data_IF_936608775388
#
_entry.id   IF_936608775388
#
_cell.length_a   1.000
_cell.length_b   1.000
_cell.length_c   1.000
_cell.angle_alpha   90.00
_cell.angle_beta   90.00
_cell.angle_gamma   90.00
#
_symmetry.space_group_name_H-M   'P 1'
#
loop_
_entity.id
_entity.type
_entity.pdbx_description
1 polymer ?
#
# COMPACT_ATOMS: atom_id res chain seq x y z
N UNK A 1 -8.09 32.73 20.31
CA UNK A 1 -8.29 33.81 20.86
C UNK A 1 -9.07 34.74 19.18
N UNK A 2 -9.87 34.56 19.24
CA UNK A 2 -10.46 35.32 17.94
C UNK A 2 -11.01 36.76 19.24
N UNK A 3 -11.12 38.01 18.43
CA UNK A 3 -11.37 38.71 19.36
C UNK A 3 -12.73 38.59 18.57
N UNK A 4 -13.72 38.62 19.44
CA UNK A 4 -15.32 38.67 18.77
C UNK A 4 -15.70 40.36 18.60
N UNK A 5 -16.02 40.56 17.80
CA UNK A 5 -16.54 42.24 17.48
C UNK A 5 -18.17 42.02 16.98
N UNK A 6 -18.47 42.51 18.16
CA UNK A 6 -19.65 42.50 18.38
C UNK A 6 -20.06 43.78 17.70
N UNK A 7 -21.55 44.31 16.74
CA UNK A 7 -21.89 45.22 16.65
C UNK A 7 -23.62 45.32 16.93
N UNK A 8 -24.16 45.53 17.49
CA UNK A 8 -25.52 45.93 17.79
C UNK A 8 -26.01 47.26 17.62
N UNK A 9 -27.50 47.23 16.61
CA UNK A 9 -28.20 48.24 16.58
C UNK A 9 -29.41 48.09 16.82
N UNK A 10 -29.78 49.40 17.75
CA UNK A 10 -31.42 49.34 18.13
C UNK A 10 -31.55 50.62 17.82
N UNK A 11 -33.31 50.49 17.35
CA UNK A 11 -34.18 51.55 17.08
C UNK A 11 -35.18 51.78 17.69
N UNK A 12 -35.69 52.66 18.47
CA UNK A 12 -36.58 52.76 19.70
C UNK A 12 -37.16 54.28 19.29
N UNK A 13 -38.12 54.31 18.60
CA UNK A 13 -38.49 55.65 18.46
C UNK A 13 -37.65 56.46 17.66
N UNK A 14 -37.67 57.75 18.47
CA UNK A 14 -36.39 58.40 17.50
C UNK A 14 -35.93 58.57 17.87
N UNK A 15 -34.46 57.45 18.84
CA UNK A 15 -33.77 56.92 19.13
C UNK A 15 -32.65 55.66 18.77
N UNK A 16 -31.30 56.18 18.49
CA UNK A 16 -30.48 55.53 17.55
C UNK A 16 -29.40 54.86 18.88
N UNK A 17 -29.33 53.49 18.98
CA UNK A 17 -28.29 52.93 19.98
C UNK A 17 -27.03 52.15 18.92
N UNK A 18 -26.55 52.61 18.59
CA UNK A 18 -24.98 51.44 18.22
C UNK A 18 -23.73 51.19 18.88
N UNK A 19 -23.88 49.63 19.77
CA UNK A 19 -23.27 49.45 20.69
C UNK A 19 -22.27 48.60 19.42
N UNK A 20 -20.82 49.09 20.46
CA UNK A 20 -19.85 48.03 20.01
C UNK A 20 -19.19 47.92 21.15
N UNK A 21 -18.81 46.19 20.88
CA UNK A 21 -18.37 45.10 22.13
C UNK A 21 -17.10 44.39 21.38
N UNK A 22 -15.96 44.67 21.82
CA UNK A 22 -15.03 43.87 22.02
C UNK A 22 -14.62 42.74 23.52
N UNK A 23 -14.68 41.09 22.46
CA UNK A 23 -14.95 40.70 23.96
C UNK A 23 -13.56 39.87 23.61
N UNK A 24 -13.01 39.34 24.51
CA UNK A 24 -12.27 38.24 24.90
C UNK A 24 -12.06 36.95 25.97
N UNK A 25 -12.04 36.35 26.20
CA UNK A 25 -11.79 35.10 26.54
C UNK A 25 -10.15 35.39 27.13
N UNK A 26 -10.13 35.60 28.51
CA UNK A 26 -8.88 35.67 29.43
C UNK A 26 -8.27 34.34 29.17
N UNK A 27 -9.28 33.17 30.00
CA UNK A 27 -8.18 31.98 29.58
C UNK A 27 -8.37 31.49 28.29
N UNK A 28 -8.64 31.67 27.50
CA UNK A 28 -7.90 31.67 26.15
C UNK A 28 -7.02 32.44 25.73
N UNK A 29 -6.41 33.42 25.89
CA UNK A 29 -5.28 33.74 26.00
C UNK A 29 -4.32 32.80 26.27
N UNK A 30 -4.53 32.54 28.16
CA UNK A 30 -3.83 31.90 28.96
C UNK A 30 -3.37 30.56 28.26
N UNK A 31 -4.44 29.78 27.30
CA UNK A 31 -4.38 28.32 26.69
C UNK A 31 -3.63 28.39 25.47
N UNK A 32 -3.64 29.94 24.94
CA UNK A 32 -3.09 30.11 23.48
C UNK A 32 -1.80 28.96 23.39
N UNK A 33 -0.73 29.09 24.45
CA UNK A 33 0.67 27.95 24.06
C UNK A 33 0.47 26.71 24.14
N UNK A 34 -0.92 26.35 25.20
CA UNK A 34 -0.82 24.41 25.05
C UNK A 34 -1.79 24.93 23.83
N UNK A 35 -2.26 25.27 23.34
CA UNK A 35 -3.31 25.75 22.25
C UNK A 35 -2.78 25.30 20.95
N UNK A 36 -1.49 25.89 21.08
CA UNK A 36 -0.44 26.10 19.55
C UNK A 36 0.15 24.58 19.83
N UNK A 37 0.80 24.30 20.86
CA UNK A 37 1.29 23.14 20.64
C UNK A 37 0.57 21.53 20.30
N UNK A 38 -0.60 21.76 20.88
CA UNK A 38 -1.79 20.56 20.18
C UNK A 38 -1.69 20.85 18.65
N UNK A 39 -1.85 22.17 18.02
CA UNK A 39 -1.92 22.25 17.11
C UNK A 39 -0.64 21.71 15.95
N UNK A 40 0.42 22.37 16.94
CA UNK A 40 2.10 21.69 16.25
C UNK A 40 2.15 19.96 16.01
N UNK A 41 1.53 19.81 17.35
CA UNK A 41 1.64 18.13 17.60
C UNK A 41 0.57 17.29 16.38
N UNK A 42 -0.78 17.98 15.96
CA UNK A 42 -1.39 17.74 15.01
C UNK A 42 -0.59 18.05 13.67
N UNK A 43 -0.13 19.03 13.03
CA UNK A 43 0.65 18.94 12.19
C UNK A 43 1.86 18.14 11.29
N UNK A 44 2.82 17.63 12.87
CA UNK A 44 3.47 16.54 12.63
C UNK A 44 2.79 15.36 12.48
N UNK A 45 1.70 15.15 12.80
CA UNK A 45 0.67 13.31 12.49
C UNK A 45 0.14 13.68 11.35
N UNK A 46 0.07 14.90 10.60
CA UNK A 46 -0.55 14.94 9.40
C UNK A 46 0.76 14.86 8.41
N UNK A 47 1.91 15.35 8.60
CA UNK A 47 2.85 15.40 8.04
C UNK A 47 3.89 13.70 7.98
N UNK A 48 3.57 12.94 9.35
CA UNK A 48 3.64 11.70 9.52
C UNK A 48 2.66 10.61 8.59
N UNK A 49 1.34 11.12 8.53
CA UNK A 49 0.32 10.31 7.94
C UNK A 49 0.60 10.44 6.34
N UNK A 50 1.16 11.74 5.80
CA UNK A 50 1.46 12.09 4.40
C UNK A 50 2.73 11.03 3.84
N UNK A 51 3.68 11.01 4.93
CA UNK A 51 4.77 10.39 4.55
C UNK A 51 4.47 8.86 4.50
N UNK A 52 3.81 8.54 4.84
CA UNK A 52 3.19 6.82 4.99
C UNK A 52 2.19 6.71 3.64
N UNK A 53 2.05 7.31 3.50
CA UNK A 53 1.05 7.54 2.19
C UNK A 53 2.07 7.60 1.14
N UNK A 54 2.99 8.26 1.18
CA UNK A 54 3.68 8.31 0.40
C UNK A 54 4.46 7.09 -0.34
N UNK A 55 5.23 6.26 1.08
CA UNK A 55 5.43 4.78 1.32
C UNK A 55 4.51 3.95 0.60
N UNK A 56 3.70 3.81 1.40
CA UNK A 56 2.50 2.88 0.34
C UNK A 56 2.67 3.08 -0.96
N UNK A 57 2.12 4.52 -1.65
CA UNK A 57 2.37 4.39 -2.97
C UNK A 57 3.50 4.14 -3.67
N UNK A 58 4.64 4.59 -3.16
CA UNK A 58 6.11 3.97 -3.57
C UNK A 58 5.94 2.04 -3.66
N UNK A 59 6.02 1.55 -2.76
CA UNK A 59 5.03 0.38 -2.86
C UNK A 59 4.18 -0.27 -3.62
N UNK A 60 3.20 0.33 -4.07
CA UNK A 60 2.54 -0.04 -4.75
C UNK A 60 3.19 -0.24 -6.40
N UNK A 61 3.78 0.93 -7.09
CA UNK A 61 4.68 1.36 -7.67
C UNK A 61 5.29 0.32 -8.17
N UNK A 62 6.29 -0.22 -7.34
CA UNK A 62 7.28 -0.84 -7.25
C UNK A 62 6.81 -2.20 -7.78
N UNK A 63 5.42 -2.85 -6.85
CA UNK A 63 5.11 -4.07 -7.22
C UNK A 63 4.40 -4.10 -8.33
N UNK A 64 3.53 -2.98 -8.83
CA UNK A 64 2.77 -2.84 -10.14
C UNK A 64 4.26 -2.83 -11.03
N UNK A 65 5.28 -2.20 -10.90
CA UNK A 65 6.48 -2.54 -11.70
C UNK A 65 7.13 -3.77 -12.15
N UNK A 66 7.11 -4.77 -11.19
CA UNK A 66 7.94 -5.94 -10.61
C UNK A 66 6.53 -6.86 -11.82
N UNK A 67 5.05 -6.70 -11.44
CA UNK A 67 3.86 -7.52 -12.35
C UNK A 67 3.98 -7.14 -13.80
N UNK A 68 4.50 -5.86 -13.75
CA UNK A 68 4.64 -5.77 -15.53
C UNK A 68 5.43 -6.33 -16.20
N UNK A 69 6.59 -5.96 -15.96
CA UNK A 69 8.08 -6.87 -16.02
C UNK A 69 7.96 -8.37 -16.26
N UNK A 70 7.35 -8.99 -15.24
CA UNK A 70 7.07 -10.18 -14.75
C UNK A 70 6.30 -10.78 -16.37
N UNK A 71 5.28 -9.80 -16.44
CA UNK A 71 4.06 -10.39 -17.15
C UNK A 71 4.29 -9.82 -18.97
N UNK A 72 5.04 -9.12 -18.86
CA UNK A 72 6.07 -8.98 -20.35
C UNK A 72 7.30 -9.99 -20.34
N UNK A 73 7.61 -10.58 -19.81
CA UNK A 73 8.44 -11.84 -19.62
C UNK A 73 7.86 -12.97 -20.21
N UNK A 74 6.89 -13.18 -19.01
CA UNK A 74 5.94 -14.59 -19.66
C UNK A 74 5.11 -13.95 -20.84
N UNK A 75 4.60 -12.77 -21.33
CA UNK A 75 4.23 -13.22 -22.73
C UNK A 75 4.73 -13.00 -23.91
N UNK A 76 6.39 -12.60 -24.23
CA UNK A 76 7.42 -13.23 -24.76
C UNK A 76 7.83 -14.69 -24.90
N UNK A 77 8.04 -14.99 -23.41
CA UNK A 77 8.19 -16.82 -23.77
C UNK A 77 6.74 -17.74 -24.41
N UNK A 78 5.50 -16.81 -23.82
CA UNK A 78 4.16 -17.73 -24.60
C UNK A 78 4.32 -17.40 -25.79
N UNK A 79 4.71 -16.77 -26.63
CA UNK A 79 5.07 -16.26 -27.82
C UNK A 79 6.12 -17.08 -28.46
N UNK A 80 6.85 -17.22 -28.14
CA UNK A 80 8.31 -18.66 -28.71
C UNK A 80 7.47 -20.05 -28.44
N UNK A 81 7.03 -20.32 -27.02
CA UNK A 81 6.16 -21.54 -27.13
C UNK A 81 5.17 -21.80 -28.46
N UNK A 82 3.92 -21.27 -28.49
CA UNK A 82 3.21 -20.87 -29.77
C UNK A 82 3.76 -21.01 -31.17
N UNK A 83 4.73 -20.31 -31.21
CA UNK A 83 5.30 -20.87 -32.45
C UNK A 83 5.92 -22.12 -32.32
N UNK A 84 6.88 -22.61 -31.94
CA UNK A 84 7.16 -23.91 -31.51
C UNK A 84 5.98 -24.99 -31.45
N UNK A 85 5.15 -24.52 -31.06
CA UNK A 85 3.18 -25.26 -31.03
C UNK A 85 3.07 -25.50 -32.17
N UNK A 86 3.14 -24.36 -32.81
CA UNK A 86 2.52 -24.10 -34.43
C UNK A 86 3.32 -25.15 -34.98
N UNK A 87 4.77 -25.15 -35.36
CA UNK A 87 5.73 -25.99 -36.39
C UNK A 87 5.10 -27.10 -36.01
N UNK A 88 5.61 -27.33 -34.55
CA UNK A 88 4.95 -29.01 -34.07
C UNK A 88 3.83 -29.85 -34.70
N UNK A 89 2.65 -29.06 -34.61
CA UNK A 89 1.33 -29.35 -35.01
C UNK A 89 1.21 -29.46 -37.01
N UNK A 90 2.14 -28.04 -37.52
CA UNK A 90 2.29 -28.10 -38.92
C UNK A 90 3.03 -29.72 -39.33
N UNK A 91 4.12 -30.20 -38.50
CA UNK A 91 5.08 -31.18 -38.97
C UNK A 91 4.05 -32.51 -38.54
N UNK A 92 3.22 -32.59 -37.11
CA UNK A 92 2.44 -33.75 -36.65
C UNK A 92 1.07 -33.59 -38.37
N UNK A 93 1.14 -32.75 -38.83
CA UNK A 93 -0.11 -32.58 -39.96
C UNK A 93 0.34 -33.45 -40.92
N UNK A 94 1.96 -33.14 -41.64
CA UNK A 94 2.01 -33.81 -42.40
C UNK A 94 2.76 -34.92 -42.28
N UNK A 95 3.77 -35.50 -41.17
CA UNK A 95 3.94 -37.00 -41.11
C UNK A 95 2.48 -38.03 -41.12
N UNK A 96 1.52 -37.29 -40.61
CA UNK A 96 0.23 -37.63 -40.89
C UNK A 96 -0.38 -37.88 -42.12
N UNK A 97 0.15 -37.20 -42.57
CA UNK A 97 -0.35 -37.37 -44.75
C UNK A 97 0.07 -38.37 -45.52
N UNK A 98 1.80 -38.66 -45.15
CA UNK A 98 2.30 -39.57 -45.53
C UNK A 98 2.41 -40.97 -44.82
N UNK A 99 1.48 -41.37 -43.74
CA UNK A 99 1.15 -42.11 -42.85
C UNK A 99 1.84 -42.75 -41.58
N UNK A 100 2.51 -41.65 -41.14
CA UNK A 100 4.21 -42.04 -40.76
C UNK A 100 3.65 -41.49 -39.06
N UNK A 101 2.68 -41.34 -39.02
CA UNK A 101 2.00 -40.59 -37.90
C UNK A 101 0.76 -41.01 -37.83
N UNK A 102 0.30 -41.15 -35.74
CA UNK A 102 -1.08 -42.17 -35.55
C UNK A 102 -2.28 -40.68 -35.75
N UNK A 103 -3.41 -40.69 -35.68
CA UNK A 103 -4.51 -39.89 -36.03
C UNK A 103 -4.61 -39.39 -34.00
N UNK A 104 -4.39 -40.45 -32.87
CA UNK A 104 -4.09 -40.05 -31.72
C UNK A 104 -3.13 -38.86 -31.66
N UNK A 105 -1.93 -39.43 -32.52
CA UNK A 105 -0.54 -38.47 -32.40
C UNK A 105 -0.80 -37.15 -32.76
N UNK A 106 -1.48 -36.77 -33.67
CA UNK A 106 -1.52 -35.54 -34.29
C UNK A 106 -2.87 -34.88 -33.53
N UNK A 107 -3.78 -35.60 -32.86
CA UNK A 107 -4.82 -35.00 -31.74
C UNK A 107 -4.01 -34.27 -30.70
N UNK A 108 -2.80 -35.32 -29.92
CA UNK A 108 -2.25 -34.47 -29.31
C UNK A 108 -1.54 -32.99 -29.28
N UNK A 109 -0.99 -33.15 -30.45
CA UNK A 109 -0.51 -32.02 -30.85
C UNK A 109 -1.27 -30.85 -31.16
N UNK A 110 -2.06 -31.04 -31.50
CA UNK A 110 -3.51 -29.95 -32.02
C UNK A 110 -3.84 -29.56 -30.69
N UNK A 111 -3.85 -30.29 -29.38
CA UNK A 111 -4.21 -29.95 -28.28
C UNK A 111 -3.55 -29.22 -27.68
N UNK A 112 -2.30 -29.64 -27.50
CA UNK A 112 -0.93 -28.45 -27.03
C UNK A 112 -1.05 -27.72 -28.50
N UNK A 113 -1.34 -27.09 -29.43
CA UNK A 113 -1.35 -25.78 -30.39
C UNK A 113 -2.62 -25.03 -29.73
N UNK A 114 -3.59 -25.86 -29.23
CA UNK A 114 -4.80 -25.21 -28.95
C UNK A 114 -4.80 -24.58 -27.51
N UNK A 115 -3.35 -25.59 -26.61
CA UNK A 115 -3.44 -24.76 -25.36
C UNK A 115 -2.44 -23.96 -25.05
N UNK A 116 -1.36 -23.48 -26.47
CA UNK A 116 -0.19 -22.75 -26.54
C UNK A 116 -0.63 -21.90 -26.93
N UNK A 117 -1.59 -21.26 -27.57
CA UNK A 117 -2.86 -20.18 -28.39
C UNK A 117 -3.83 -19.28 -26.91
N UNK A 118 -4.19 -20.36 -26.41
CA UNK A 118 -5.05 -19.94 -24.91
C UNK A 118 -4.29 -19.21 -24.09
N UNK A 119 -3.06 -19.72 -23.50
CA UNK A 119 -1.66 -19.13 -22.90
C UNK A 119 -1.40 -18.07 -23.37
N UNK A 120 -1.07 -17.56 -24.57
CA UNK A 120 -0.14 -16.77 -25.17
C UNK A 120 -1.61 -15.51 -24.93
N UNK A 121 -2.52 -15.82 -25.50
CA UNK A 121 -3.80 -14.96 -25.60
C UNK A 121 -3.95 -14.19 -24.21
N UNK A 122 -4.08 -15.21 -23.14
CA UNK A 122 -4.08 -14.60 -22.15
C UNK A 122 -2.96 -14.10 -21.21
N UNK A 123 -1.44 -14.16 -21.40
CA UNK A 123 -0.63 -13.61 -21.13
C UNK A 123 -0.30 -12.34 -21.85
N UNK A 124 -1.08 -12.26 -23.10
CA UNK A 124 -0.82 -10.58 -23.55
C UNK A 124 -1.89 -9.96 -23.15
N UNK A 125 -3.30 -10.17 -22.71
CA UNK A 125 -3.76 -9.48 -21.82
C UNK A 125 -3.25 -9.20 -20.81
N UNK A 126 -2.81 -10.18 -19.84
CA UNK A 126 -1.63 -9.99 -18.54
C UNK A 126 -1.11 -8.90 -18.26
N UNK A 127 0.06 -8.51 -19.85
CA UNK A 127 0.89 -8.10 -20.24
C UNK A 127 0.41 -6.36 -20.13
N UNK A 128 -0.77 -6.24 -21.04
CA UNK A 128 -1.53 -5.01 -21.50
C UNK A 128 -1.83 -4.51 -19.77
N UNK A 129 -2.75 -5.48 -19.62
CA UNK A 129 -3.41 -5.00 -17.83
C UNK A 129 -2.42 -4.50 -17.05
N UNK A 130 -1.29 -5.40 -16.31
CA UNK A 130 -0.04 -5.08 -15.82
C UNK A 130 0.48 -3.84 -15.81
N UNK A 131 0.81 -3.59 -17.62
CA UNK A 131 1.32 -1.82 -17.93
C UNK A 131 0.43 -0.95 -17.59
N UNK A 132 -0.51 -1.12 -18.09
CA UNK A 132 -1.91 -0.16 -17.52
C UNK A 132 -1.90 -0.27 -15.86
N UNK A 133 -1.98 -0.93 -15.24
CA UNK A 133 -2.27 -0.66 -14.07
C UNK A 133 -0.45 0.14 -13.61
N UNK A 134 0.48 0.20 -13.90
CA UNK A 134 1.58 0.82 -13.90
C UNK A 134 1.55 2.28 -14.31
N UNK A 135 1.03 2.65 -15.28
CA UNK A 135 0.57 4.03 -15.60
C UNK A 135 -0.41 4.71 -14.78
N UNK A 136 -1.13 4.12 -14.33
CA UNK A 136 -2.27 4.81 -13.82
C UNK A 136 -1.40 4.99 -12.25
N UNK A 137 -1.05 4.52 -12.10
CA UNK A 137 -0.22 4.26 -10.59
C UNK A 137 1.07 5.39 -10.69
N UNK A 138 1.83 5.27 -11.88
CA UNK A 138 2.71 6.24 -12.20
C UNK A 138 2.18 7.94 -12.83
N UNK A 139 0.86 7.79 -12.87
CA UNK A 139 -0.08 9.13 -13.39
C UNK A 139 0.60 9.74 -14.92
N UNK A 140 1.05 8.46 -15.71
CA UNK A 140 1.47 9.04 -16.68
C UNK A 140 0.35 9.55 -17.55
N UNK A 141 0.72 10.44 -18.55
CA UNK A 141 -0.71 10.81 -19.21
C UNK A 141 -0.47 9.79 -21.19
N UNK A 142 -1.24 9.76 -22.13
CA UNK A 142 -1.38 8.88 -23.40
C UNK A 142 0.40 9.39 -24.05
N UNK A 143 0.67 10.68 -23.86
CA UNK A 143 2.24 10.90 -24.76
C UNK A 143 3.07 10.26 -23.67
N UNK A 144 3.27 10.21 -22.73
CA UNK A 144 4.06 9.74 -21.75
C UNK A 144 4.26 8.21 -21.37
N UNK A 145 3.04 7.50 -21.71
CA UNK A 145 2.70 5.75 -21.91
C UNK A 145 3.17 5.30 -22.97
N UNK A 146 3.20 5.83 -23.74
CA UNK A 146 3.95 5.65 -24.99
C UNK A 146 5.77 6.04 -24.88
N UNK A 147 6.03 6.27 -24.10
CA UNK A 147 7.80 6.58 -23.86
C UNK A 147 8.00 5.19 -22.76
N UNK A 148 7.27 4.91 -21.94
CA UNK A 148 7.42 3.86 -21.06
C UNK A 148 7.81 2.72 -21.61
N UNK A 149 9.23 2.57 -21.47
CA UNK A 149 10.32 1.17 -21.93
C UNK A 149 10.48 0.26 -20.59
N UNK A 150 9.90 -0.67 -20.46
CA UNK A 150 10.32 -2.00 -19.30
C UNK A 150 11.03 -2.88 -20.10
N UNK A 151 12.24 -3.28 -19.25
CA UNK A 151 13.05 -3.76 -19.15
C UNK A 151 12.59 -5.66 -20.11
N UNK A 152 13.65 -5.94 -20.60
CA UNK A 152 12.70 -7.55 -20.72
C UNK A 152 12.12 -8.65 -19.77
N UNK A 153 13.48 -8.83 -18.29
CA UNK A 153 13.30 -9.59 -17.37
C UNK A 153 13.42 -8.91 -16.31
N UNK A 154 12.70 -9.76 -14.79
CA UNK A 154 13.50 -9.27 -13.44
C UNK A 154 14.77 -8.82 -13.46
N UNK A 155 15.37 -8.42 -12.61
CA UNK A 155 16.43 -8.04 -12.20
C UNK A 155 17.37 -9.87 -11.14
N UNK A 156 18.46 -9.69 -11.79
CA UNK A 156 18.85 -11.09 -10.80
C UNK A 156 18.68 -10.84 -9.41
N UNK A 157 18.57 -12.24 -9.13
CA UNK A 157 18.92 -11.91 -7.45
C UNK A 157 19.48 -11.90 -6.85
N UNK A 158 19.63 -11.33 -5.97
CA UNK A 158 20.95 -11.08 -4.92
C UNK A 158 21.70 -11.75 -4.60
N UNK A 159 22.89 -12.59 -4.41
CA UNK A 159 23.95 -13.30 -4.22
C UNK A 159 23.44 -13.85 -2.75
N UNK A 160 23.19 -13.01 -1.65
CA UNK A 160 22.85 -13.38 -0.40
C UNK A 160 21.18 -12.69 0.09
N UNK A 161 20.26 -13.89 0.92
CA UNK A 161 19.24 -12.82 1.46
C UNK A 161 20.01 -12.23 2.39
N UNK A 162 18.60 -11.19 2.84
CA UNK A 162 19.03 -10.13 4.17
C UNK A 162 19.00 -10.58 5.15
N UNK A 163 20.18 -11.06 6.66
CA UNK A 163 20.11 -11.48 7.58
C UNK A 163 19.00 -11.15 8.64
N UNK A 164 18.36 -11.64 9.26
CA UNK A 164 17.55 -11.68 10.64
C UNK A 164 17.54 -10.23 11.26
N UNK A 165 19.05 -10.18 12.08
CA UNK A 165 19.91 -8.79 12.62
C UNK A 165 19.55 -7.99 11.92
N UNK A 166 20.20 -7.91 10.79
CA UNK A 166 20.02 -6.64 9.59
C UNK A 166 18.68 -6.18 9.85
N UNK A 167 17.66 -7.03 9.71
CA UNK A 167 16.70 -6.51 9.31
C UNK A 167 15.78 -6.10 10.57
N UNK A 168 16.18 -6.51 12.11
CA UNK A 168 15.75 -5.86 12.92
C UNK A 168 16.46 -4.47 13.60
N UNK A 169 17.70 -4.71 13.36
CA UNK A 169 18.10 -3.02 13.75
C UNK A 169 18.12 -2.23 12.40
N UNK A 170 17.70 -2.41 11.54
CA UNK A 170 16.71 -1.23 10.49
C UNK A 170 15.38 -0.86 10.92
N UNK A 171 14.11 -2.17 11.53
CA UNK A 171 13.34 -1.80 11.80
C UNK A 171 12.83 -1.28 12.91
N UNK A 172 13.96 -1.25 14.24
CA UNK A 172 14.08 -0.26 15.68
C UNK A 172 13.97 1.42 15.40
N UNK A 173 14.65 1.83 14.07
CA UNK A 173 14.95 3.22 14.33
C UNK A 173 13.88 4.16 13.38
N UNK A 174 13.16 3.51 12.89
CA UNK A 174 12.32 4.56 11.49
C UNK A 174 10.70 4.28 11.51
N UNK A 175 10.21 3.49 12.17
CA UNK A 175 8.75 3.04 11.89
C UNK A 175 8.32 3.98 12.10
N UNK A 176 7.73 4.47 11.18
CA UNK A 176 6.31 5.34 11.12
C UNK A 176 5.16 5.12 11.97
N UNK A 177 4.75 4.20 11.78
CA UNK A 177 3.67 3.47 12.53
C UNK A 177 3.51 3.56 13.92
N UNK A 178 4.85 3.25 14.77
CA UNK A 178 5.02 3.67 16.36
C UNK A 178 5.57 5.21 16.52
N UNK A 179 5.97 5.88 15.98
CA UNK A 179 6.04 7.03 16.06
C UNK A 179 4.66 8.32 15.63
N UNK A 180 3.79 7.68 14.75
CA UNK A 180 2.30 8.47 14.52
C UNK A 180 1.50 7.75 15.65
N UNK A 181 1.58 6.53 16.36
CA UNK A 181 1.17 6.09 17.54
C UNK A 181 1.43 6.94 18.74
N UNK A 182 2.89 6.98 19.09
CA UNK A 182 3.38 7.77 20.01
C UNK A 182 2.70 9.12 19.82
N UNK A 183 3.00 9.85 18.79
CA UNK A 183 2.43 11.17 18.37
C UNK A 183 0.99 11.17 18.74
N UNK A 184 0.53 10.55 18.82
CA UNK A 184 -1.41 10.32 19.09
C UNK A 184 -1.91 10.28 20.73
N UNK A 185 -0.87 9.81 21.26
CA UNK A 185 -0.63 9.58 22.81
C UNK A 185 -0.36 10.89 23.41
N UNK A 186 0.86 11.05 22.92
CA UNK A 186 0.93 12.41 23.34
C UNK A 186 -0.29 13.75 23.29
N UNK A 187 -0.49 13.53 22.17
CA UNK A 187 -1.74 15.00 21.10
C UNK A 187 -2.56 14.56 22.49
N UNK A 188 -2.96 13.65 23.08
CA UNK A 188 -4.46 13.16 23.75
C UNK A 188 -4.12 13.59 25.16
N UNK A 189 -3.08 13.44 25.52
CA UNK A 189 -2.05 13.84 27.07
C UNK A 189 -2.37 15.50 26.96
N UNK A 190 -1.81 15.95 26.16
CA UNK A 190 -1.81 17.21 26.06
C UNK A 190 -3.28 18.03 26.38
N UNK A 191 -4.23 17.56 25.37
CA UNK A 191 -5.71 17.41 25.31
C UNK A 191 -6.24 17.48 26.51
N UNK A 192 -6.13 16.56 27.11
CA UNK A 192 -6.69 15.85 28.54
C UNK A 192 -6.07 16.91 30.02
N UNK A 193 -4.67 17.71 29.93
CA UNK A 193 -4.31 18.63 30.89
C UNK A 193 -4.69 19.83 30.30
N UNK A 194 -5.04 20.00 29.14
CA UNK A 194 -6.05 21.31 28.81
C UNK A 194 -7.23 21.44 29.12
N UNK A 195 -7.83 20.34 28.96
CA UNK A 195 -9.07 20.76 29.72
C UNK A 195 -9.61 20.23 30.83
N UNK A 196 -8.22 19.73 31.90
CA UNK A 196 -8.60 20.34 33.21
C UNK A 196 -8.38 21.87 33.38
N UNK A 197 -7.67 22.56 32.97
CA UNK A 197 -7.68 23.77 33.08
C UNK A 197 -9.03 24.53 32.41
N UNK A 198 -9.68 24.45 31.52
CA UNK A 198 -10.67 24.89 30.33
C UNK A 198 -12.34 24.49 31.45
N UNK A 199 -12.49 23.18 31.94
CA UNK A 199 -13.59 22.39 32.53
C UNK A 199 -14.01 23.13 33.66
N UNK A 200 -13.26 24.21 34.38
CA UNK A 200 -13.47 24.42 35.74
C UNK A 200 -14.11 26.19 35.60
N UNK A 201 -13.16 27.09 34.90
CA UNK A 201 -14.11 28.40 34.65
C UNK A 201 -14.18 28.89 33.02
N UNK A 202 -14.81 29.47 33.23
CA UNK A 202 -14.88 30.64 31.97
C UNK A 202 -14.76 32.41 32.19
N UNK A 203 -13.75 32.66 32.09
CA UNK A 203 -13.79 34.28 31.99
C UNK A 203 -14.00 34.82 31.02
N UNK A 204 -14.87 36.13 30.95
CA UNK A 204 -14.82 36.73 29.68
C UNK A 204 -14.69 38.01 29.55
N UNK A 205 -13.62 38.80 29.03
CA UNK A 205 -13.45 40.25 29.26
C UNK A 205 -14.04 41.57 27.87
N UNK A 206 -15.14 41.85 28.35
CA UNK A 206 -15.30 42.88 27.25
C UNK A 206 -15.28 44.08 27.29
N UNK A 207 -15.15 45.06 26.31
CA UNK A 207 -15.19 46.42 26.49
C UNK A 207 -15.88 46.75 25.52
N UNK A 208 -16.82 47.49 26.31
CA UNK A 208 -18.32 47.87 25.36
C UNK A 208 -18.11 49.42 25.23
N UNK A 209 -18.60 49.87 24.10
CA UNK A 209 -18.34 51.60 23.33
C UNK A 209 -20.10 51.25 23.14
N UNK A 210 -21.01 52.23 23.53
CA UNK A 210 -22.46 52.37 23.14
C UNK A 210 -22.55 54.24 22.65
N UNK A 211 -23.15 54.50 21.50
CA UNK A 211 -23.28 55.60 21.31
C UNK A 211 -24.84 55.88 20.79
N UNK A 212 -25.26 56.66 21.54
CA UNK A 212 -26.82 56.80 21.48
C UNK A 212 -26.81 58.68 20.92
N UNK A 213 -27.89 58.19 19.96
CA UNK A 213 -28.24 59.31 18.89
C UNK A 213 -29.33 59.62 19.60
N UNK A 214 -29.94 60.37 19.83
CA UNK A 214 -31.07 61.11 20.03
C UNK A 214 -31.50 61.88 18.88
N UNK A 215 -32.35 61.94 17.80
CA UNK A 215 -32.98 62.66 16.38
C UNK A 215 -33.87 63.53 17.08
N UNK A 216 -34.51 63.78 18.26
CA UNK A 216 -35.51 64.61 18.82
C UNK A 216 -34.78 65.89 19.43
N UNK A 217 -33.82 65.33 20.07
CA UNK A 217 -32.66 66.45 20.97
C UNK A 217 -31.72 66.70 20.16
N UNK A 218 -31.35 66.33 18.99
CA UNK A 218 -30.18 66.23 18.39
C UNK A 218 -29.06 65.79 19.24
N UNK A 219 -28.71 65.45 20.54
CA UNK A 219 -28.36 65.34 21.66
C UNK A 219 -27.06 63.39 20.86
N UNK A 220 -25.98 63.64 21.03
CA UNK A 220 -25.14 61.98 21.31
C UNK A 220 -24.69 62.07 22.65
N UNK A 221 -24.92 61.05 23.06
CA UNK A 221 -24.29 60.52 24.19
C UNK A 221 -22.99 59.27 23.98
N UNK A 222 -22.22 59.15 24.66
CA UNK A 222 -20.91 57.97 24.57
C UNK A 222 -20.63 57.56 25.82
N UNK A 223 -21.53 56.22 26.07
CA UNK A 223 -20.99 55.46 27.23
C UNK A 223 -20.26 54.85 26.62
N UNK A 224 -19.00 53.98 27.83
CA UNK A 224 -18.24 53.23 27.83
C UNK A 224 -18.23 52.23 29.02
N UNK A 225 -18.25 51.01 28.43
CA UNK A 225 -18.39 50.41 30.10
C UNK A 225 -17.18 49.05 29.65
N UNK A 226 -17.34 48.34 30.72
CA UNK A 226 -16.58 46.75 30.94
C UNK A 226 -17.09 46.01 31.55
N UNK A 227 -17.26 45.06 31.01
CA UNK A 227 -17.91 43.94 31.08
C UNK A 227 -16.76 42.62 31.57
N UNK A 228 -17.63 42.19 32.83
CA UNK A 228 -16.63 40.88 33.03
C UNK A 228 -17.42 39.57 33.84
N UNK A 229 -17.72 38.76 32.61
CA UNK A 229 -18.30 37.77 32.83
C UNK A 229 -17.45 36.46 32.89
N UNK A 230 -18.27 35.66 34.26
CA UNK A 230 -17.60 34.80 34.96
C UNK A 230 -18.65 33.44 35.00
N UNK A 231 -18.23 32.39 34.09
CA UNK A 231 -19.55 31.22 33.90
C UNK A 231 -18.85 30.04 35.00
N UNK A 232 -20.02 30.14 35.74
CA UNK A 232 -19.46 29.68 36.43
C UNK A 232 -20.27 27.98 36.21
N UNK A 233 -20.14 26.62 36.25
CA UNK A 233 -20.60 25.32 36.32
C UNK A 233 -21.54 24.77 37.34
N UNK A 234 -22.71 25.67 37.53
CA UNK A 234 -23.21 25.10 38.80
C UNK A 234 -23.86 23.75 38.78
N UNK A 235 -23.76 22.99 37.59
CA UNK A 235 -24.80 21.56 37.76
C UNK A 235 -23.39 20.46 37.39
N UNK A 236 -22.59 21.03 36.39
CA UNK A 236 -21.54 20.05 36.29
C UNK A 236 -20.13 20.73 36.07
N UNK A 237 -19.81 20.23 37.16
CA UNK A 237 -18.24 20.17 37.28
C UNK A 237 -16.72 19.46 35.93
N UNK A 238 -17.52 19.29 34.83
CA UNK A 238 -17.11 18.50 33.93
C UNK A 238 -16.30 17.29 34.27
N UNK A 239 -17.11 16.31 34.95
CA UNK A 239 -16.55 14.87 35.37
C UNK A 239 -17.16 13.76 34.53
N UNK A 240 -17.64 14.45 33.41
CA UNK A 240 -17.90 13.33 32.54
C UNK A 240 -17.31 13.65 31.61
N UNK A 241 -16.57 15.01 31.35
CA UNK A 241 -15.72 15.51 30.15
C UNK A 241 -14.58 15.09 30.49
N UNK A 242 -14.05 14.84 31.86
CA UNK A 242 -12.71 14.20 31.98
C UNK A 242 -12.33 12.95 31.93
N UNK A 243 -13.96 12.03 32.25
CA UNK A 243 -14.00 10.87 32.03
C UNK A 243 -13.48 10.77 30.59
N UNK A 244 -14.80 11.17 29.45
CA UNK A 244 -14.00 11.26 28.23
C UNK A 244 -12.91 11.06 27.36
N UNK A 245 -12.42 12.41 28.26
CA UNK A 245 -10.72 12.82 27.67
C UNK A 245 -9.81 11.30 28.33
N UNK A 246 -10.28 11.21 29.75
CA UNK A 246 -9.50 9.82 30.23
C UNK A 246 -8.86 8.63 29.89
N UNK A 247 -10.72 8.28 29.29
CA UNK A 247 -10.86 7.24 28.17
C UNK A 247 -9.77 7.14 27.05
N UNK A 248 -9.95 8.43 26.44
CA UNK A 248 -9.20 8.88 24.94
C UNK A 248 -7.68 8.61 25.28
N UNK A 249 -7.17 8.61 26.04
CA UNK A 249 -5.62 8.93 26.78
C UNK A 249 -5.49 7.32 26.73
N UNK A 250 -6.55 6.49 27.38
CA UNK A 250 -6.27 5.30 27.74
C UNK A 250 -6.54 4.59 26.31
N UNK A 251 -7.45 4.75 25.52
CA UNK A 251 -7.40 4.04 24.19
C UNK A 251 -6.50 4.36 23.50
N UNK A 252 -6.11 5.76 23.14
CA UNK A 252 -4.39 6.23 22.53
C UNK A 252 -3.17 5.53 23.16
N UNK A 253 -3.52 5.17 24.68
CA UNK A 253 -1.83 4.17 25.18
C UNK A 253 -2.04 2.85 24.77
N UNK A 254 -3.44 2.05 24.68
CA UNK A 254 -3.52 0.68 24.53
C UNK A 254 -3.78 0.26 22.72
N UNK A 255 -3.68 1.61 21.75
CA UNK A 255 -3.53 1.83 20.26
C UNK A 255 -1.98 1.51 20.28
N UNK A 256 -1.57 2.12 21.16
CA UNK A 256 0.42 2.57 20.68
C UNK A 256 0.54 0.71 21.40
N UNK A 257 0.24 0.22 22.37
CA UNK A 257 0.73 -0.86 22.85
C UNK A 257 0.28 -1.95 21.59
N UNK A 258 -1.21 -2.04 21.16
CA UNK A 258 -1.64 -3.42 20.17
C UNK A 258 -0.49 -2.75 18.63
N UNK A 259 -0.24 -1.20 18.65
CA UNK A 259 0.78 -1.29 17.15
C UNK A 259 2.17 -1.54 16.84
N UNK A 260 2.31 -1.58 18.61
CA UNK A 260 3.95 -2.25 18.64
C UNK A 260 4.34 -3.43 18.60
N UNK A 261 2.73 -4.45 19.28
CA UNK A 261 2.93 -5.78 18.99
C UNK A 261 2.33 -5.99 17.50
N UNK A 262 1.69 -6.03 16.89
CA UNK A 262 1.58 -5.74 15.51
C UNK A 262 2.63 -5.71 14.69
N UNK A 263 3.31 -4.91 15.09
CA UNK A 263 4.31 -4.29 14.40
C UNK A 263 5.62 -5.28 14.23
N UNK A 264 6.43 -5.85 15.11
CA UNK A 264 7.12 -7.06 15.37
C UNK A 264 5.96 -8.25 15.07
N UNK A 265 5.11 -8.75 14.69
CA UNK A 265 4.45 -9.66 13.96
C UNK A 265 4.53 -9.56 12.85
N UNK A 266 4.14 -8.50 11.94
CA UNK A 266 4.17 -8.27 10.88
C UNK A 266 5.48 -8.15 10.12
N UNK A 267 6.59 -7.27 10.82
CA UNK A 267 7.86 -7.75 10.69
C UNK A 267 8.31 -9.21 10.29
N UNK A 268 7.80 -10.46 11.53
CA UNK A 268 8.70 -11.79 11.14
C UNK A 268 8.05 -12.20 10.24
N UNK A 269 6.50 -12.15 10.00
CA UNK A 269 5.82 -12.63 8.80
C UNK A 269 6.29 -11.86 7.42
N UNK A 270 6.44 -10.86 7.00
CA UNK A 270 6.98 -10.43 5.95
C UNK A 270 8.63 -10.73 5.72
N UNK A 271 9.78 -11.11 6.74
CA UNK A 271 10.53 -11.86 6.66
C UNK A 271 10.88 -12.99 6.14
N UNK A 272 9.65 -13.94 6.83
CA UNK A 272 9.51 -14.97 6.23
C UNK A 272 9.06 -15.25 5.03
N UNK A 273 8.10 -14.95 4.56
CA UNK A 273 7.74 -14.67 3.11
C UNK A 273 8.96 -14.30 2.34
N UNK A 274 9.66 -13.05 2.43
CA UNK A 274 10.73 -12.82 1.83
C UNK A 274 12.05 -13.72 1.38
N UNK A 275 12.16 -14.58 2.91
CA UNK A 275 13.09 -15.55 3.07
C UNK A 275 12.72 -16.64 2.23
N UNK A 276 11.31 -17.48 2.17
CA UNK A 276 10.99 -18.12 1.61
C UNK A 276 10.81 -18.31 0.59
N UNK A 277 10.54 -16.86 -0.64
CA UNK A 277 10.72 -16.46 -1.28
C UNK A 277 11.50 -16.89 -2.55
N UNK A 278 12.90 -16.04 -1.53
CA UNK A 278 14.16 -16.27 -1.96
C UNK A 278 15.18 -17.43 -2.48
N UNK A 279 14.81 -18.46 -0.98
CA UNK A 279 14.83 -19.77 -1.33
C UNK A 279 14.29 -20.57 -2.70
N UNK A 280 12.84 -20.32 -2.86
CA UNK A 280 12.75 -20.85 -3.91
C UNK A 280 12.87 -21.03 -5.66
N UNK A 281 13.04 -18.92 -5.50
CA UNK A 281 13.36 -18.26 -6.22
C UNK A 281 15.13 -18.58 -6.72
N UNK A 282 16.11 -19.04 -5.68
CA UNK A 282 17.26 -19.57 -5.84
C UNK A 282 17.29 -21.05 -5.89
N UNK A 283 16.38 -21.91 -5.49
CA UNK A 283 16.29 -23.37 -5.89
C UNK A 283 16.05 -23.29 -7.56
N UNK A 284 15.41 -22.49 -8.10
CA UNK A 284 14.59 -22.83 -9.00
C UNK A 284 16.17 -22.16 -10.08
N UNK A 285 16.82 -20.88 -10.35
CA UNK A 285 17.88 -20.59 -10.38
C UNK A 285 19.01 -21.33 -10.58
N UNK A 286 19.23 -21.97 -9.63
CA UNK A 286 20.67 -22.70 -9.03
C UNK A 286 20.47 -24.65 -9.77
N UNK A 287 19.43 -25.12 -9.46
CA UNK A 287 18.97 -26.46 -9.35
C UNK A 287 17.83 -26.83 -10.52
N UNK A 288 17.14 -25.67 -10.47
CA UNK A 288 16.32 -26.97 -11.24
C UNK A 288 15.97 -26.92 -12.86
N UNK A 289 16.45 -25.45 -13.23
CA UNK A 289 17.07 -24.80 -14.51
C UNK A 289 17.90 -25.42 -15.22
N UNK A 290 18.72 -25.44 -14.42
CA UNK A 290 20.30 -26.57 -15.12
C UNK A 290 20.18 -27.86 -14.99
N UNK A 291 19.22 -28.51 -14.39
CA UNK A 291 18.93 -29.55 -14.25
C UNK A 291 18.08 -30.14 -15.62
N UNK A 292 16.84 -29.24 -15.78
CA UNK A 292 16.13 -29.56 -16.71
C UNK A 292 16.48 -29.04 -18.14
N UNK A 293 17.73 -28.15 -18.21
CA UNK A 293 18.36 -28.15 -19.42
C UNK A 293 19.42 -29.33 -19.88
N UNK A 294 19.87 -29.87 -19.33
CA UNK A 294 20.57 -30.78 -18.72
C UNK A 294 19.86 -32.20 -19.63
N UNK A 295 18.54 -32.38 -18.75
CA UNK A 295 17.33 -33.45 -19.70
C UNK A 295 17.06 -33.02 -20.58
N UNK A 296 16.91 -31.79 -21.14
CA UNK A 296 16.62 -31.82 -22.44
C UNK A 296 17.74 -31.62 -23.42
N UNK A 297 18.79 -31.61 -23.47
CA UNK A 297 20.20 -31.61 -24.17
C UNK A 297 19.97 -33.35 -24.48
N UNK A 298 20.34 -33.88 -23.35
CA UNK A 298 20.28 -35.73 -23.12
C UNK A 298 18.95 -36.37 -24.13
N UNK A 299 17.74 -35.48 -23.75
CA UNK A 299 16.75 -36.70 -24.62
C UNK A 299 16.78 -35.57 -25.82
N UNK A 300 16.73 -34.87 -26.34
CA UNK A 300 17.74 -34.36 -27.80
C UNK A 300 18.55 -35.07 -28.43
N UNK A 301 20.10 -35.94 -27.91
CA UNK A 301 20.70 -36.96 -28.37
C UNK A 301 20.13 -38.14 -28.06
N UNK A 302 19.13 -38.72 -27.28
CA UNK A 302 18.52 -39.75 -27.56
C UNK A 302 17.65 -40.01 -28.28
N UNK A 303 17.05 -38.99 -29.12
CA UNK A 303 16.46 -38.96 -30.16
C UNK A 303 16.79 -38.92 -31.07
N UNK A 304 18.03 -38.04 -31.28
CA UNK A 304 19.32 -38.14 -32.31
C UNK A 304 19.31 -39.37 -32.61
N UNK A 305 19.67 -40.33 -31.22
CA UNK A 305 19.97 -41.57 -31.77
C UNK A 305 19.19 -42.39 -31.67
N UNK A 306 17.55 -42.11 -32.08
CA UNK A 306 16.67 -42.87 -32.03
C UNK A 306 15.97 -44.16 -31.32
N UNK A 307 16.70 -43.46 -29.71
CA UNK A 307 16.10 -43.94 -28.62
C UNK A 307 15.01 -43.84 -27.92
N UNK A 308 14.47 -42.71 -28.18
CA UNK A 308 12.77 -42.18 -28.00
C UNK A 308 12.66 -41.50 -28.99
N UNK A 309 10.98 -41.89 -28.96
CA UNK A 309 10.06 -41.03 -29.98
C UNK A 309 10.17 -39.43 -30.20
N UNK A 310 9.56 -39.16 -31.07
CA UNK A 310 9.47 -37.83 -30.77
C UNK A 310 8.03 -37.45 -30.08
N UNK A 311 7.16 -38.28 -29.37
CA UNK A 311 6.74 -37.90 -28.40
C UNK A 311 7.04 -37.69 -27.07
N UNK A 312 8.20 -38.55 -26.89
CA UNK A 312 9.08 -37.97 -24.92
C UNK A 312 9.66 -37.04 -24.97
N UNK A 313 10.28 -36.40 -26.56
CA UNK A 313 10.56 -35.29 -26.65
C UNK A 313 10.06 -34.02 -26.65
N UNK A 314 8.60 -34.09 -26.83
CA UNK A 314 7.83 -33.05 -26.73
C UNK A 314 7.14 -32.71 -25.56
N UNK A 315 6.86 -34.14 -24.82
CA UNK A 315 6.71 -34.56 -23.48
C UNK A 315 7.94 -33.43 -22.44
N UNK A 316 9.05 -33.49 -22.99
CA UNK A 316 9.84 -33.21 -22.51
C UNK A 316 10.03 -31.55 -22.40
N UNK A 317 9.80 -31.12 -23.82
CA UNK A 317 10.04 -29.91 -24.21
C UNK A 317 8.61 -28.80 -23.44
N UNK A 318 7.49 -30.00 -22.84
CA UNK A 318 6.29 -28.57 -22.41
C UNK A 318 6.93 -28.86 -20.76
N UNK A 319 7.21 -30.39 -20.18
CA UNK A 319 7.79 -29.93 -19.08
C UNK A 319 9.05 -28.64 -19.03
N UNK A 320 9.72 -28.25 -19.53
CA UNK A 320 10.76 -27.38 -19.59
C UNK A 320 10.11 -26.07 -19.54
N UNK A 321 9.26 -26.27 -20.52
CA UNK A 321 8.31 -25.14 -20.56
C UNK A 321 7.14 -24.43 -19.25
N UNK A 322 6.85 -25.59 -18.47
CA UNK A 322 6.26 -25.26 -17.29
C UNK A 322 7.20 -24.65 -16.10
N UNK A 323 8.19 -25.25 -16.66
CA UNK A 323 9.65 -25.05 -15.28
C UNK A 323 9.81 -23.50 -15.77
N UNK A 324 9.88 -23.18 -16.73
CA UNK A 324 10.79 -21.72 -17.63
C UNK A 324 9.66 -20.78 -16.63
N UNK A 325 7.94 -20.98 -16.64
CA UNK A 325 7.34 -20.27 -16.31
C UNK A 325 7.30 -20.21 -14.41
N UNK A 326 7.48 -21.73 -13.98
CA UNK A 326 7.26 -21.19 -12.69
C UNK A 326 8.41 -20.98 -12.30
N UNK A 327 9.44 -20.86 -13.06
CA UNK A 327 10.87 -20.29 -12.25
C UNK A 327 10.79 -18.46 -12.06
N UNK A 328 9.98 -17.84 -13.23
CA UNK A 328 9.41 -16.39 -13.59
C UNK A 328 8.85 -15.98 -12.28
N UNK A 329 7.91 -16.80 -12.57
CA UNK A 329 7.07 -16.69 -11.35
C UNK A 329 7.58 -17.03 -9.73
N UNK A 330 8.34 -17.12 -9.97
CA UNK A 330 9.16 -17.43 -8.35
C UNK A 330 9.75 -16.02 -8.12
N UNK A 331 10.83 -15.28 -9.52
CA UNK A 331 11.38 -14.59 -9.17
C UNK A 331 10.34 -13.51 -9.04
N UNK A 332 9.25 -13.36 -9.74
CA UNK A 332 8.15 -12.60 -9.66
C UNK A 332 8.09 -12.10 -7.82
N UNK A 333 7.50 -13.54 -7.74
CA UNK A 333 7.29 -13.51 -5.54
C UNK A 333 8.15 -12.84 -5.09
N UNK A 334 9.17 -13.08 -5.35
CA UNK A 334 10.66 -12.93 -4.37
C UNK A 334 10.79 -10.70 -4.65
N UNK A 335 10.48 -10.65 -5.82
CA UNK A 335 11.04 -9.31 -5.79
C UNK A 335 9.71 -8.19 -5.62
N UNK A 336 8.14 -9.06 -5.24
CA UNK A 336 7.10 -8.73 -4.58
C UNK A 336 6.95 -8.75 -3.00
N UNK A 337 7.91 -10.02 -2.01
CA UNK A 337 8.31 -9.93 -1.09
C UNK A 337 9.35 -8.72 -0.63
N UNK A 338 10.36 -8.79 -1.06
CA UNK A 338 11.09 -7.74 -1.00
C UNK A 338 10.56 -6.09 -1.05
N UNK A 339 9.77 -6.03 -1.82
CA UNK A 339 9.26 -4.64 -1.65
C UNK A 339 8.15 -4.42 -0.47
N UNK A 340 7.17 -5.55 0.08
CA UNK A 340 6.39 -5.31 0.96
C UNK A 340 8.00 -5.79 2.27
N UNK A 341 8.90 -5.97 2.48
CA UNK A 341 9.46 -6.34 3.90
C UNK A 341 10.17 -4.92 3.78
N UNK A 342 10.72 -3.95 2.79
CA UNK A 342 11.00 -2.55 2.48
C UNK A 342 9.55 -1.95 3.18
N UNK A 343 8.84 -2.15 3.05
CA UNK A 343 7.69 -1.32 3.32
C UNK A 343 7.33 -1.19 4.96
N UNK A 344 7.48 -2.82 4.95
CA UNK A 344 7.41 -3.57 6.46
C UNK A 344 8.30 -2.92 7.60
N UNK A 345 9.38 -2.96 7.44
CA UNK A 345 10.84 -1.96 7.61
C UNK A 345 10.83 -0.45 8.28
N UNK A 346 10.09 -0.02 7.25
CA UNK A 346 9.12 1.70 7.63
C UNK A 346 8.43 1.42 8.45
N UNK A 347 7.42 0.54 8.59
CA UNK A 347 6.15 0.77 9.67
C UNK A 347 5.42 0.89 8.81
N UNK A 348 5.11 0.61 7.41
CA UNK A 348 3.87 0.61 6.40
C UNK A 348 3.96 -1.29 6.09
N UNK A 349 3.46 -1.86 6.28
CA UNK A 349 3.33 -3.15 6.29
C UNK A 349 2.54 -3.61 4.78
N UNK A 350 2.90 -4.09 4.19
CA UNK A 350 2.15 -4.76 2.95
C UNK A 350 2.23 -5.56 2.56
N UNK A 351 0.83 -6.55 2.29
CA UNK A 351 0.25 -8.10 2.14
C UNK A 351 0.83 -8.52 1.44
N UNK A 352 1.48 -9.70 1.26
CA UNK A 352 2.10 -10.60 0.28
C UNK A 352 1.37 -11.54 0.19
N UNK A 353 0.68 -12.13 -0.62
CA UNK A 353 0.33 -13.73 -0.28
C UNK A 353 1.01 -14.30 -1.12
N UNK A 354 2.04 -15.65 -0.70
CA UNK A 354 2.44 -16.19 -1.17
C UNK A 354 1.48 -17.35 -1.99
N UNK A 355 1.23 -17.23 -3.22
CA UNK A 355 0.29 -17.97 -4.14
C UNK A 355 0.80 -19.14 -3.95
N UNK A 356 -0.01 -20.54 -3.17
CA UNK A 356 1.06 -21.85 -3.48
C UNK A 356 1.13 -22.17 -5.08
N UNK A 357 2.13 -22.91 -5.65
CA UNK A 357 1.89 -23.32 -6.78
C UNK A 357 0.77 -24.27 -6.74
N UNK A 358 -0.46 -24.34 -7.76
CA UNK A 358 -0.77 -25.69 -8.09
C UNK A 358 -0.19 -26.59 -7.52
N UNK A 359 -0.70 -27.82 -7.08
CA UNK A 359 -0.42 -28.97 -6.79
C UNK A 359 -0.12 -29.65 -8.61
N UNK A 360 1.15 -30.73 -8.53
CA UNK A 360 1.13 -30.99 -9.78
C UNK A 360 0.22 -31.99 -9.81
N UNK A 361 -0.37 -31.86 -10.68
CA UNK A 361 -1.25 -33.27 -10.88
C UNK A 361 0.08 -34.82 -10.99
N UNK A 362 -0.47 -35.13 -9.98
CA UNK A 362 0.23 -36.42 -9.72
C UNK A 362 -0.72 -37.53 -10.45
N UNK A 363 0.02 -37.20 -12.53
CA UNK A 363 -0.62 -38.76 -13.32
C UNK A 363 -0.74 -39.67 -12.10
N UNK A 364 -1.91 -40.45 -12.35
CA UNK A 364 -1.51 -41.54 -11.59
C UNK A 364 -1.33 -42.73 -12.78
N UNK A 365 -0.23 -43.34 -12.54
CA UNK A 365 0.06 -44.45 -13.10
C UNK A 365 -0.04 -45.60 -12.73
N UNK A 366 -1.92 -45.35 -13.26
CA UNK A 366 -2.98 -47.65 -12.71
C UNK A 366 -2.43 -48.24 -13.87
N UNK A 367 -1.49 -48.48 -13.67
CA UNK A 367 -1.07 -50.05 -14.88
C UNK A 367 -2.28 -50.83 -13.96
N UNK A 368 -3.21 -51.73 -14.95
CA UNK A 368 -3.95 -52.78 -15.60
C UNK A 368 -3.59 -53.30 -17.03
#
# INVERSE_FOLDING_TARGET
ANPVLGLERMVAGSELEVGRALSLGLLDLMTLPARQQIASTRLEQARLRLAGEVVDHITRVRQAWVRAVAARQIHQYAQQVFQSAEASAELARRMQSVGNFSRLSRAREQVFYADAATRLATARHQAISSREELIRLLGLDASQAQLLQLPDRLPDLPRQALEPQAVGALATRARLDIRLAQSALDAAGKAQRLNVVTSMTDIEMAVRRDTQFDNAAGARSNSRGYEIGIRLPLFDWGGMQRDAWNARTLAAANQLEATVRSAASNLRENYSAYRTAFDIARHHRDEVIPLRKLISEENQLRYNGMIIGVFELLADAREQINTVMAAINAEQQFWLADAALQASLIGRPANVSLSAAPPASSGGDEAH
#
